data_IF_044450558806
#
_entry.id   IF_044450558806
#
_cell.length_a   1.000
_cell.length_b   1.000
_cell.length_c   1.000
_cell.angle_alpha   90.00
_cell.angle_beta   90.00
_cell.angle_gamma   90.00
#
_symmetry.space_group_name_H-M   'P 1'
#
loop_
_entity.id
_entity.type
_entity.pdbx_description
1 polymer ?
#
# COMPACT_ATOMS: atom_id res chain seq x y z
N UNK A 1 65.74 -28.51 14.91
CA UNK A 1 65.23 -27.29 14.59
C UNK A 1 64.21 -27.85 14.08
N UNK A 2 62.76 -27.28 14.59
CA UNK A 2 61.69 -28.03 14.51
C UNK A 2 61.20 -26.48 13.62
N UNK A 3 60.41 -26.02 12.45
CA UNK A 3 59.91 -25.02 11.80
C UNK A 3 58.77 -25.48 12.05
N UNK A 4 57.64 -24.79 13.28
CA UNK A 4 56.59 -24.92 12.39
C UNK A 4 56.03 -23.79 11.63
N UNK A 5 55.58 -24.44 10.34
CA UNK A 5 55.14 -23.42 9.17
C UNK A 5 53.52 -22.99 9.51
N UNK A 6 53.03 -21.72 10.48
CA UNK A 6 52.07 -21.45 10.28
C UNK A 6 51.31 -20.74 9.37
N UNK A 7 50.06 -21.72 9.00
CA UNK A 7 49.17 -21.23 7.69
C UNK A 7 48.00 -20.03 8.34
N UNK A 8 48.61 -19.40 7.93
CA UNK A 8 47.31 -18.05 8.06
C UNK A 8 46.53 -18.40 7.25
N UNK A 9 45.42 -18.89 7.06
CA UNK A 9 44.56 -18.71 6.19
C UNK A 9 43.51 -17.42 6.48
N UNK A 10 43.76 -16.09 5.62
CA UNK A 10 42.89 -14.86 5.75
C UNK A 10 41.93 -15.86 5.18
N UNK A 11 40.67 -15.50 6.13
CA UNK A 11 39.31 -15.98 6.09
C UNK A 11 38.78 -14.57 4.75
N UNK A 12 38.60 -14.28 3.75
CA UNK A 12 38.07 -13.32 3.22
C UNK A 12 36.58 -13.67 3.35
N UNK A 13 36.33 -12.85 4.41
CA UNK A 13 34.69 -12.65 4.41
C UNK A 13 34.31 -11.69 3.40
N UNK A 14 34.06 -12.37 2.08
CA UNK A 14 33.19 -11.44 1.08
C UNK A 14 32.02 -10.82 1.88
N UNK A 15 32.04 -9.72 2.38
CA UNK A 15 30.45 -9.18 2.90
C UNK A 15 30.29 -8.69 1.29
N UNK A 16 29.29 -9.47 1.17
CA UNK A 16 28.08 -9.28 0.24
C UNK A 16 27.30 -8.11 0.47
N UNK A 17 27.79 -6.64 -0.24
CA UNK A 17 26.87 -5.68 0.08
C UNK A 17 25.92 -6.27 -1.04
N UNK A 18 24.73 -6.55 0.14
CA UNK A 18 23.33 -6.73 -0.37
C UNK A 18 22.95 -5.52 -1.36
N UNK A 19 22.83 -5.83 -2.66
CA UNK A 19 22.46 -4.95 -3.98
C UNK A 19 21.46 -4.23 -3.25
N UNK A 20 21.19 -3.26 -2.69
CA UNK A 20 20.20 -1.88 -2.49
C UNK A 20 19.82 -1.35 -3.45
N UNK A 21 19.78 -1.89 -4.93
CA UNK A 21 19.13 -0.94 -6.12
C UNK A 21 17.71 -1.36 -5.85
N UNK A 22 16.81 -0.31 -5.89
CA UNK A 22 15.82 -0.23 -6.09
C UNK A 22 15.60 -1.33 -7.33
N UNK A 23 14.30 -2.19 -7.02
CA UNK A 23 13.84 -3.16 -8.41
C UNK A 23 12.17 -2.88 -8.67
N UNK A 24 11.18 -2.89 -9.41
CA UNK A 24 9.88 -3.13 -9.39
C UNK A 24 9.25 -3.99 -9.86
N UNK A 25 8.76 -5.04 -9.62
CA UNK A 25 8.00 -6.27 -10.17
C UNK A 25 7.74 -5.78 -11.60
N UNK A 26 7.75 -7.17 -12.86
CA UNK A 26 6.96 -6.65 -13.81
C UNK A 26 5.22 -6.11 -13.92
N UNK A 27 4.80 -4.59 -13.97
CA UNK A 27 3.87 -4.40 -13.95
C UNK A 27 3.66 -4.37 -15.74
N UNK A 28 1.78 -4.70 -15.71
CA UNK A 28 1.24 -4.04 -16.91
C UNK A 28 0.24 -3.26 -17.27
N UNK A 29 0.34 -2.06 -16.56
CA UNK A 29 -0.47 -0.97 -16.63
C UNK A 29 0.43 0.46 -17.47
N UNK A 30 -0.16 1.21 -17.71
CA UNK A 30 0.63 2.48 -18.38
C UNK A 30 1.28 3.41 -17.31
N UNK A 31 2.00 3.16 -15.94
CA UNK A 31 2.18 3.77 -15.21
C UNK A 31 3.73 3.99 -14.84
N UNK A 32 4.30 4.96 -14.80
CA UNK A 32 5.63 4.74 -15.63
C UNK A 32 6.10 5.93 -14.32
N UNK A 33 7.74 5.68 -13.74
CA UNK A 33 8.18 6.05 -12.98
C UNK A 33 8.47 7.54 -13.15
N UNK A 34 8.55 8.79 -12.56
CA UNK A 34 8.41 10.00 -12.86
C UNK A 34 9.44 10.58 -11.52
N UNK A 35 9.52 10.01 -10.66
CA UNK A 35 10.20 10.50 -9.45
C UNK A 35 11.01 9.54 -8.58
N UNK A 36 12.23 10.00 -7.88
CA UNK A 36 12.70 9.07 -7.22
C UNK A 36 12.93 10.05 -5.93
N UNK A 37 12.69 9.71 -4.93
CA UNK A 37 13.65 10.72 -3.28
C UNK A 37 14.04 9.48 -2.78
N UNK A 38 15.41 9.53 -3.21
CA UNK A 38 15.95 8.35 -2.07
C UNK A 38 16.44 8.89 -0.62
N UNK A 39 15.98 9.89 -0.49
CA UNK A 39 16.19 10.48 1.36
C UNK A 39 14.84 10.53 1.85
N UNK A 40 13.82 10.46 1.06
CA UNK A 40 12.71 10.14 1.91
C UNK A 40 12.03 8.59 1.37
N UNK A 41 12.78 8.16 0.90
CA UNK A 41 12.77 6.52 0.15
C UNK A 41 11.09 6.41 -0.63
N UNK A 42 10.41 7.47 -1.26
CA UNK A 42 9.42 8.10 -2.60
C UNK A 42 9.68 7.85 -3.73
N UNK A 43 8.85 7.19 -4.10
CA UNK A 43 8.92 6.90 -5.92
C UNK A 43 6.93 7.03 -6.15
N UNK A 44 7.23 8.37 -7.03
CA UNK A 44 6.08 8.85 -7.87
C UNK A 44 6.15 7.93 -9.32
N UNK A 45 4.99 7.65 -9.98
CA UNK A 45 4.67 6.98 -10.79
C UNK A 45 3.36 8.26 -11.56
N UNK A 46 3.57 8.65 -13.14
CA UNK A 46 2.72 9.14 -13.46
C UNK A 46 1.85 7.75 -13.94
N UNK A 47 0.52 8.08 -14.69
CA UNK A 47 -0.11 7.00 -15.63
C UNK A 47 -1.52 7.05 -14.34
N UNK A 48 -2.41 6.29 -15.00
CA UNK A 48 -3.95 5.92 -14.50
C UNK A 48 -4.07 4.47 -15.02
N UNK A 49 -5.00 4.01 -14.05
CA UNK A 49 -5.02 2.20 -13.70
C UNK A 49 -6.44 2.51 -13.40
N UNK A 50 -7.21 1.43 -13.97
CA UNK A 50 -8.88 1.01 -13.60
C UNK A 50 -8.64 -0.15 -13.21
N UNK A 51 -9.28 -0.34 -12.08
CA UNK A 51 -8.95 -2.12 -11.26
C UNK A 51 -10.24 -2.24 -10.25
N UNK A 52 -10.52 -3.37 -9.81
CA UNK A 52 -11.28 -3.80 -9.41
C UNK A 52 -11.27 -4.15 -8.08
N UNK A 53 -11.81 -4.01 -7.11
CA UNK A 53 -11.28 -4.76 -5.65
C UNK A 53 -12.20 -4.44 -4.80
N UNK A 54 -11.80 -3.86 -3.20
CA UNK A 54 -12.59 -3.77 -2.32
C UNK A 54 -11.87 -2.77 -1.80
N UNK A 55 -12.72 -1.44 -1.13
CA UNK A 55 -12.35 -0.16 -0.56
C UNK A 55 -12.53 -0.78 1.19
N UNK A 56 -11.70 -0.65 1.64
CA UNK A 56 -12.07 -0.29 3.10
C UNK A 56 -11.85 0.66 3.82
N UNK A 57 -13.19 1.08 4.71
CA UNK A 57 -13.28 2.57 5.24
C UNK A 57 -13.10 2.33 7.07
N UNK A 58 -11.65 2.24 7.49
CA UNK A 58 -11.58 2.47 8.89
C UNK A 58 -12.21 3.53 10.09
N UNK A 59 -13.20 3.39 10.68
CA UNK A 59 -13.69 4.15 11.22
C UNK A 59 -13.26 4.54 12.39
N UNK A 60 -13.04 6.48 12.95
CA UNK A 60 -12.77 6.51 14.31
C UNK A 60 -14.64 6.13 15.35
N UNK A 61 -13.62 5.44 16.06
CA UNK A 61 -15.09 4.81 17.08
C UNK A 61 -15.01 5.87 18.38
N UNK A 62 -13.97 6.79 18.04
CA UNK A 62 -13.87 8.12 19.43
C UNK A 62 -14.92 9.02 19.01
N UNK A 63 -14.65 9.07 17.73
CA UNK A 63 -14.90 10.58 16.85
C UNK A 63 -16.69 10.80 18.27
N UNK A 64 -16.98 12.21 18.32
CA UNK A 64 -17.81 12.50 18.71
C UNK A 64 -19.53 12.73 17.89
N UNK A 65 -19.07 12.59 16.68
CA UNK A 65 -19.90 12.24 15.15
C UNK A 65 -20.59 10.93 16.12
N UNK A 66 -21.61 11.07 15.33
CA UNK A 66 -22.94 9.95 15.86
C UNK A 66 -22.40 8.69 15.21
N UNK A 67 -21.76 9.33 13.96
CA UNK A 67 -21.16 7.78 12.74
C UNK A 67 -19.92 7.32 12.42
N UNK A 68 -18.82 7.74 13.05
CA UNK A 68 -17.39 8.18 12.90
C UNK A 68 -17.07 8.63 11.94
N UNK A 69 -16.06 9.27 11.93
CA UNK A 69 -15.20 9.56 11.01
C UNK A 69 -14.09 8.54 9.96
N UNK A 70 -14.09 8.82 8.96
CA UNK A 70 -13.01 7.66 8.16
C UNK A 70 -11.78 8.46 8.86
N UNK A 71 -10.64 7.28 9.22
CA UNK A 71 -9.65 7.52 9.70
C UNK A 71 -8.65 7.24 8.33
N UNK A 72 -9.10 5.95 7.57
CA UNK A 72 -8.32 5.35 6.53
C UNK A 72 -8.78 4.74 6.17
N UNK A 73 -8.87 5.01 4.51
CA UNK A 73 -9.27 4.60 3.33
C UNK A 73 -8.27 3.85 2.83
N UNK A 74 -8.63 2.55 2.70
CA UNK A 74 -7.28 1.64 1.55
C UNK A 74 -8.33 1.03 1.14
N UNK A 75 -7.35 0.76 0.12
CA UNK A 75 -7.99 0.08 -1.00
C UNK A 75 -7.20 -1.98 -1.88
N UNK A 76 -7.70 -2.64 -1.55
CA UNK A 76 -7.43 -3.98 -1.72
C UNK A 76 -7.37 -4.36 -3.31
N UNK A 77 -6.85 -4.70 -3.98
CA UNK A 77 -6.84 -4.68 -5.46
C UNK A 77 -7.53 -5.93 -5.30
N UNK A 78 -7.92 -6.66 -6.71
CA UNK A 78 -8.41 -8.11 -6.44
C UNK A 78 -7.37 -8.63 -7.10
N UNK A 79 -7.12 -10.50 -6.71
CA UNK A 79 -5.57 -10.95 -6.86
C UNK A 79 -5.49 -10.94 -7.80
N UNK A 80 -6.20 -11.14 -8.81
CA UNK A 80 -5.90 -11.31 -10.39
C UNK A 80 -5.57 -9.68 -11.49
N UNK A 81 -5.93 -8.58 -10.59
CA UNK A 81 -5.29 -7.26 -10.87
C UNK A 81 -4.05 -6.76 -9.85
N UNK A 82 -3.17 -7.39 -9.03
CA UNK A 82 -2.15 -6.62 -8.58
C UNK A 82 -0.91 -6.48 -9.54
N UNK A 83 -1.18 -7.19 -10.81
CA UNK A 83 -0.01 -7.16 -11.90
C UNK A 83 0.08 -5.51 -12.49
N UNK A 84 -1.41 -5.31 -12.30
CA UNK A 84 -1.24 -3.86 -12.73
C UNK A 84 -0.35 -3.01 -11.90
N UNK A 85 0.23 -2.92 -10.48
CA UNK A 85 1.17 -2.28 -10.26
C UNK A 85 1.89 -2.67 -9.94
N UNK A 86 3.84 -1.62 -10.06
CA UNK A 86 4.49 -2.07 -9.42
C UNK A 86 4.84 -2.04 -7.69
N UNK A 87 4.86 -3.27 -7.74
CA UNK A 87 5.68 -3.48 -6.39
C UNK A 87 7.39 -3.68 -6.01
N UNK A 88 7.56 -3.36 -4.96
CA UNK A 88 8.96 -2.79 -4.48
C UNK A 88 9.66 -5.08 -4.43
N UNK A 89 10.17 -5.15 -5.12
CA UNK A 89 10.49 -6.64 -5.05
C UNK A 89 12.43 -6.23 -4.52
N UNK A 90 12.95 -5.76 -4.60
CA UNK A 90 14.03 -5.31 -4.19
C UNK A 90 14.66 -4.03 -3.57
N UNK A 91 16.20 -3.62 -2.80
CA UNK A 91 16.50 -2.54 -2.47
C UNK A 91 15.33 -2.34 -1.18
N UNK A 92 15.97 -0.93 -0.67
CA UNK A 92 15.58 -0.85 1.17
C UNK A 92 14.21 -0.83 1.60
N UNK A 93 14.12 -1.31 2.11
CA UNK A 93 12.60 -2.02 2.41
C UNK A 93 11.26 -2.86 1.50
N UNK A 94 12.09 -3.17 0.39
CA UNK A 94 11.30 -4.52 -0.09
C UNK A 94 9.89 -4.88 0.13
N UNK A 95 8.64 -4.78 -0.31
CA UNK A 95 7.61 -5.28 0.16
C UNK A 95 6.37 -5.29 -0.74
N UNK A 96 5.57 -6.42 -0.74
CA UNK A 96 4.86 -6.54 -1.80
C UNK A 96 3.31 -5.72 -1.33
N UNK A 97 2.63 -5.34 -2.44
CA UNK A 97 1.27 -4.27 -2.57
C UNK A 97 0.31 -5.72 -2.08
N UNK A 98 0.00 -5.25 -0.95
CA UNK A 98 -1.34 -5.66 -0.09
C UNK A 98 -2.69 -4.91 -0.07
N UNK A 99 -1.92 -3.78 0.05
CA UNK A 99 -3.21 -2.35 0.17
C UNK A 99 -2.78 -1.46 -0.59
N UNK A 100 -3.03 -0.23 -0.91
CA UNK A 100 -3.33 1.29 -1.31
C UNK A 100 -3.90 2.00 -0.60
N UNK A 101 -3.43 2.68 0.02
CA UNK A 101 -4.28 3.63 0.85
C UNK A 101 -4.49 5.23 -0.24
N UNK A 102 -5.72 4.95 -0.36
CA UNK A 102 -6.51 6.11 -1.55
C UNK A 102 -6.60 7.07 -0.39
N UNK A 103 -5.94 8.29 -1.17
CA UNK A 103 -5.67 9.88 -1.25
C UNK A 103 -7.25 10.31 -2.19
N UNK A 104 -7.95 11.71 -1.17
CA UNK A 104 -8.59 12.85 -1.88
C UNK A 104 -10.18 11.55 -1.65
N UNK A 105 -10.54 11.16 -0.63
CA UNK A 105 -11.54 10.39 -0.38
C UNK A 105 -12.68 11.08 0.75
N UNK A 106 -12.32 11.85 0.83
CA UNK A 106 -13.41 12.63 1.73
C UNK A 106 -15.10 12.84 0.98
N UNK A 107 -14.95 13.04 -0.05
CA UNK A 107 -16.36 13.08 -0.89
C UNK A 107 -16.92 11.64 -0.97
N UNK A 108 -16.22 10.42 -1.09
CA UNK A 108 -16.37 9.21 -1.46
C UNK A 108 -17.52 8.73 -0.54
N UNK A 109 -16.82 9.17 0.96
CA UNK A 109 -17.75 8.47 2.03
C UNK A 109 -18.87 8.75 2.22
N UNK A 110 -18.90 10.44 1.74
CA UNK A 110 -20.40 11.03 2.07
C UNK A 110 -21.37 10.63 1.00
N UNK A 111 -20.48 10.55 -0.36
CA UNK A 111 -21.33 9.99 -1.35
C UNK A 111 -21.75 8.63 -1.62
N UNK A 112 -21.47 7.37 -0.32
CA UNK A 112 -21.60 5.77 -0.35
C UNK A 112 -22.57 5.69 0.60
N UNK A 113 -22.48 6.72 1.66
CA UNK A 113 -23.25 6.35 2.54
C UNK A 113 -24.59 7.41 3.18
N UNK A 114 -24.43 8.31 2.36
CA UNK A 114 -24.80 9.75 3.14
C UNK A 114 -24.34 10.54 3.83
N UNK A 115 -24.83 11.64 4.64
CA UNK A 115 -24.14 12.29 5.84
C UNK A 115 -25.02 11.60 7.18
N UNK A 116 -26.43 10.46 7.09
CA UNK A 116 -26.55 9.89 8.46
C UNK A 116 -27.37 8.08 8.04
N UNK A 117 -25.65 7.90 7.75
CA UNK A 117 -25.58 6.43 7.62
C UNK A 117 -25.25 5.79 9.66
N UNK A 118 -26.08 5.49 10.07
CA UNK A 118 -26.32 4.12 11.32
C UNK A 118 -25.19 3.66 10.82
N UNK A 119 -23.93 3.52 10.80
CA UNK A 119 -22.70 2.31 11.11
C UNK A 119 -22.10 2.06 12.36
N UNK A 120 -22.48 1.25 13.25
CA UNK A 120 -21.81 0.92 14.47
C UNK A 120 -20.69 0.34 14.13
N UNK A 121 -20.04 -0.26 12.67
CA UNK A 121 -19.00 -0.78 12.54
C UNK A 121 -17.60 -0.33 12.51
N UNK A 122 -16.66 -0.83 12.58
CA UNK A 122 -15.56 -0.31 12.98
C UNK A 122 -14.55 -0.35 11.61
N UNK A 123 -15.38 -1.10 10.51
CA UNK A 123 -14.52 -0.90 8.88
C UNK A 123 -16.19 -1.53 8.50
N UNK A 124 -16.01 -0.70 7.17
CA UNK A 124 -16.70 -1.20 5.75
C UNK A 124 -16.30 -1.30 5.02
N UNK A 125 -16.77 -2.61 4.01
CA UNK A 125 -16.09 -3.00 2.76
C UNK A 125 -16.90 -2.51 1.44
N UNK A 126 -16.46 -2.44 0.68
CA UNK A 126 -17.01 -2.08 -0.84
C UNK A 126 -16.38 -2.47 -1.54
N UNK A 127 -17.10 -3.50 -2.45
CA UNK A 127 -16.67 -4.15 -3.64
C UNK A 127 -17.05 -2.96 -4.95
N UNK A 128 -15.88 -2.84 -5.40
CA UNK A 128 -15.69 -1.94 -7.25
C UNK A 128 -14.96 -1.90 -7.97
N UNK A 129 -15.08 -1.09 -8.78
CA UNK A 129 -14.04 -0.70 -9.79
C UNK A 129 -13.66 0.56 -9.65
N UNK A 130 -12.40 0.94 -9.70
CA UNK A 130 -11.58 2.44 -9.01
C UNK A 130 -10.81 2.87 -10.15
N UNK A 131 -10.85 3.78 -10.45
CA UNK A 131 -9.91 4.96 -11.66
C UNK A 131 -8.78 5.13 -10.39
N UNK A 132 -7.83 4.76 -10.48
CA UNK A 132 -6.58 5.46 -9.93
C UNK A 132 -5.70 6.13 -10.17
N UNK A 133 -4.79 7.76 -10.29
CA UNK A 133 -3.46 8.24 -10.86
C UNK A 133 -2.80 8.29 -9.40
N UNK A 134 -1.89 9.27 -9.88
CA UNK A 134 -0.61 9.41 -8.91
C UNK A 134 -0.25 8.40 -7.87
N UNK A 135 -0.05 6.90 -8.74
CA UNK A 135 0.55 6.13 -7.54
C UNK A 135 1.48 5.81 -6.74
N UNK A 136 2.37 5.99 -6.01
CA UNK A 136 3.65 6.33 -5.01
C UNK A 136 3.74 5.11 -4.32
N UNK A 137 4.76 4.70 -3.88
CA UNK A 137 5.68 4.13 -2.87
C UNK A 137 6.33 4.94 -1.64
N UNK A 138 6.39 4.65 -0.73
CA UNK A 138 7.00 5.11 0.39
C UNK A 138 7.69 4.04 1.29
N UNK A 139 8.73 4.27 2.22
CA UNK A 139 8.96 3.83 3.27
C UNK A 139 8.31 4.29 4.74
N UNK A 140 7.91 3.63 5.60
CA UNK A 140 7.24 4.83 6.76
C UNK A 140 7.01 3.42 7.98
N UNK A 141 7.63 3.48 8.80
CA UNK A 141 8.12 2.60 10.17
C UNK A 141 8.95 1.45 9.74
N UNK A 142 9.93 1.64 9.08
CA UNK A 142 10.27 0.47 8.69
C UNK A 142 9.23 -0.74 7.44
N UNK A 143 8.66 -0.11 6.91
CA UNK A 143 7.59 -0.66 5.88
C UNK A 143 7.22 -0.30 4.78
N UNK A 144 7.58 -0.45 3.65
CA UNK A 144 6.83 -0.54 2.18
C UNK A 144 5.09 -0.12 2.40
N UNK A 145 5.15 0.92 1.99
CA UNK A 145 3.75 1.71 2.26
C UNK A 145 3.08 2.02 0.35
N UNK A 146 1.98 1.70 0.03
CA UNK A 146 1.59 1.97 -1.11
C UNK A 146 0.62 2.96 -1.37
N UNK A 147 0.67 4.48 -1.84
CA UNK A 147 -0.54 4.94 -2.32
C UNK A 147 -1.04 5.59 -3.37
N UNK A 148 -2.67 6.10 -3.84
CA UNK A 148 -2.77 6.47 -5.27
C UNK A 148 -3.86 7.31 -4.76
N UNK A 149 -4.25 8.43 -5.73
CA UNK A 149 -5.58 9.52 -5.40
C UNK A 149 -6.52 8.35 -6.39
N UNK A 150 -8.01 8.87 -5.80
CA UNK A 150 -8.84 8.30 -6.18
C UNK A 150 -9.29 9.40 -7.50
N UNK A 151 -9.55 8.63 -8.66
CA UNK A 151 -10.42 9.50 -9.89
C UNK A 151 -11.66 9.07 -9.56
N UNK A 152 -12.06 8.19 -9.96
CA UNK A 152 -13.56 7.37 -9.85
C UNK A 152 -13.63 5.94 -9.01
N UNK A 153 -14.81 5.93 -9.03
CA UNK A 153 -15.30 5.23 -8.21
C UNK A 153 -16.61 4.59 -8.55
N UNK A 154 -16.57 3.25 -9.17
CA UNK A 154 -18.22 2.53 -9.73
C UNK A 154 -18.51 1.45 -8.91
N UNK A 155 -19.67 1.14 -7.97
CA UNK A 155 -19.98 0.26 -7.14
C UNK A 155 -20.54 -0.88 -7.95
N UNK A 156 -19.57 -1.53 -7.63
CA UNK A 156 -20.03 -3.62 -8.16
C UNK A 156 -21.23 -4.50 -7.43
N UNK A 157 -21.36 -4.13 -6.14
CA UNK A 157 -21.92 -4.90 -5.63
C UNK A 157 -22.52 -3.99 -4.55
N UNK A 158 -23.59 -4.68 -3.25
CA UNK A 158 -24.01 -3.73 -1.85
C UNK A 158 -23.14 -3.92 -1.05
N UNK A 159 -22.98 -3.19 -0.41
CA UNK A 159 -21.87 -2.82 1.02
C UNK A 159 -21.87 -4.07 1.54
N UNK A 160 -21.07 -4.51 2.37
CA UNK A 160 -20.51 -5.63 3.33
C UNK A 160 -19.87 -4.71 4.91
N UNK A 161 -20.33 -4.25 5.46
CA UNK A 161 -20.26 -4.27 6.59
C UNK A 161 -19.86 -5.25 7.62
N UNK A 162 -18.44 -5.23 8.20
CA UNK A 162 -18.30 -6.07 8.97
C UNK A 162 -17.76 -5.82 10.53
N UNK A 163 -17.91 -6.08 11.12
CA UNK A 163 -17.85 -6.39 12.58
C UNK A 163 -17.40 -7.21 13.21
N UNK A 164 -16.00 -7.22 13.26
CA UNK A 164 -14.75 -7.76 13.84
C UNK A 164 -13.74 -7.99 13.15
N UNK A 165 -12.86 -7.06 14.09
CA UNK A 165 -10.80 -7.24 14.43
C UNK A 165 -10.65 -6.15 15.19
N UNK A 166 -10.10 -6.18 16.17
CA UNK A 166 -8.71 -5.65 16.54
C UNK A 166 -7.92 -5.04 15.89
N UNK A 167 -8.02 -3.43 15.80
CA UNK A 167 -6.83 -2.84 15.07
C UNK A 167 -5.46 -3.25 15.88
N UNK A 168 -4.79 -3.67 15.40
CA UNK A 168 -3.03 -3.51 16.02
C UNK A 168 -3.03 -2.27 15.12
N UNK A 169 -2.48 -1.09 15.62
CA UNK A 169 -1.42 -0.41 14.65
C UNK A 169 -0.13 -0.77 15.63
N UNK A 170 0.63 -0.14 14.93
CA UNK A 170 1.89 -0.11 14.86
C UNK A 170 2.61 -0.54 16.04
#
# INVERSE_FOLDING_TARGET
MKYIITLILISFSQSTMADNTLRFSDYTSNLRVIEIDNTQSVVRFSGEVEVSGTIVFRLDMLSETEYGEPLFVDFIPAPNQTSLFPEVISGFYAGSLNQISLLNTDELYIRLFGSESEHKSRELRIAGTLRLNSFSTRVECDSRQYSANLVSFSQNESVSAINRQPIHGC
#
